data_IF_235661945334
#
_entry.id   IF_235661945334
#
_cell.length_a   1.000
_cell.length_b   1.000
_cell.length_c   1.000
_cell.angle_alpha   90.00
_cell.angle_beta   90.00
_cell.angle_gamma   90.00
#
_symmetry.space_group_name_H-M   'P 1'
#
loop_
_entity.id
_entity.type
_entity.pdbx_description
1 polymer ?
#
# COMPACT_ATOMS: atom_id res chain seq x y z
N UNK A 1 5.48 -10.94 -73.11
CA UNK A 1 4.35 -10.54 -73.11
C UNK A 1 4.14 -9.60 -71.85
N UNK A 2 4.10 -7.82 -72.11
CA UNK A 2 3.35 -6.97 -71.92
C UNK A 2 3.37 -6.52 -70.07
N UNK A 3 4.15 -5.48 -69.75
CA UNK A 3 3.80 -5.03 -68.90
C UNK A 3 2.15 -4.44 -68.84
N UNK A 4 1.85 -4.43 -67.40
CA UNK A 4 1.07 -3.06 -66.98
C UNK A 4 1.12 -3.11 -65.45
N UNK A 5 1.56 -1.42 -65.48
CA UNK A 5 1.47 -0.35 -64.43
C UNK A 5 -0.03 -0.04 -64.27
N UNK A 6 -0.30 0.47 -62.90
CA UNK A 6 -1.36 1.55 -62.48
C UNK A 6 -0.98 1.84 -60.97
N UNK A 7 -0.40 2.74 -60.12
CA UNK A 7 -1.06 4.00 -60.21
C UNK A 7 -2.73 3.79 -59.48
N UNK A 8 -3.58 3.99 -57.98
CA UNK A 8 -3.44 4.78 -57.61
C UNK A 8 -4.21 5.83 -57.26
N UNK A 9 -5.44 6.22 -56.36
CA UNK A 9 -5.89 7.31 -56.16
C UNK A 9 -6.13 7.41 -54.71
N UNK A 10 -5.62 8.13 -53.93
CA UNK A 10 -5.94 8.89 -52.53
C UNK A 10 -7.05 9.66 -53.03
N UNK A 11 -7.61 9.74 -51.99
CA UNK A 11 -9.02 10.44 -52.09
C UNK A 11 -8.48 11.55 -50.87
N UNK A 12 -8.28 13.11 -50.85
CA UNK A 12 -7.72 13.86 -49.50
C UNK A 12 -8.61 15.11 -50.33
N UNK A 13 -9.92 15.54 -49.79
CA UNK A 13 -10.55 16.95 -50.22
C UNK A 13 -11.92 16.88 -49.33
N UNK A 14 -12.10 17.86 -48.90
CA UNK A 14 -11.96 19.51 -48.78
C UNK A 14 -12.72 20.43 -47.60
N UNK A 15 -12.23 20.91 -46.40
CA UNK A 15 -13.11 21.71 -46.20
C UNK A 15 -14.20 22.10 -45.80
N UNK A 16 -14.57 22.42 -44.37
CA UNK A 16 -15.74 23.27 -44.09
C UNK A 16 -15.34 24.46 -42.82
N UNK A 17 -14.71 25.23 -43.33
CA UNK A 17 -14.46 26.78 -42.52
C UNK A 17 -15.60 27.17 -41.56
N UNK A 18 -14.98 28.03 -40.75
CA UNK A 18 -16.21 29.07 -39.79
C UNK A 18 -16.39 29.03 -38.75
N UNK A 19 -15.53 29.27 -38.37
CA UNK A 19 -15.70 30.56 -37.52
C UNK A 19 -16.07 31.20 -36.54
N UNK A 20 -16.23 31.95 -35.19
CA UNK A 20 -16.73 32.14 -34.26
C UNK A 20 -16.85 31.36 -32.36
N UNK A 21 -16.60 31.48 -31.79
CA UNK A 21 -15.36 32.49 -31.27
C UNK A 21 -14.68 32.18 -29.67
N UNK A 22 -13.71 32.29 -29.49
CA UNK A 22 -13.35 32.53 -27.67
C UNK A 22 -13.90 33.28 -27.04
N UNK A 23 -14.14 33.46 -25.99
CA UNK A 23 -14.75 34.45 -24.85
C UNK A 23 -13.67 34.78 -24.06
N UNK A 24 -13.53 35.87 -23.90
CA UNK A 24 -12.19 36.47 -23.68
C UNK A 24 -12.69 36.96 -21.75
N UNK A 25 -12.23 36.43 -20.70
CA UNK A 25 -11.57 36.98 -19.73
C UNK A 25 -11.32 35.54 -18.88
N UNK A 26 -10.19 35.07 -18.05
CA UNK A 26 -9.24 36.31 -18.07
C UNK A 26 -7.62 35.89 -18.00
N UNK A 27 -6.89 36.06 -19.46
CA UNK A 27 -5.94 37.73 -18.74
C UNK A 27 -5.21 37.36 -17.11
N UNK A 28 -3.97 37.56 -17.21
CA UNK A 28 -2.75 37.88 -16.52
C UNK A 28 -2.30 37.20 -15.46
N UNK A 29 -1.57 36.04 -15.44
CA UNK A 29 -0.03 36.70 -14.88
C UNK A 29 0.38 35.53 -15.76
N UNK A 30 1.51 35.47 -16.78
CA UNK A 30 2.80 36.58 -17.25
C UNK A 30 4.01 35.48 -16.47
N UNK A 31 4.24 34.84 -17.43
CA UNK A 31 5.88 34.44 -18.19
C UNK A 31 6.98 33.75 -17.18
N UNK A 32 7.88 32.87 -17.99
CA UNK A 32 8.53 33.07 -19.08
C UNK A 32 9.29 31.39 -19.19
N UNK A 33 8.93 30.68 -20.13
CA UNK A 33 9.66 29.52 -20.65
C UNK A 33 10.78 30.24 -21.57
N UNK A 34 12.12 30.09 -20.77
CA UNK A 34 13.55 30.11 -21.63
C UNK A 34 14.14 28.74 -21.63
N UNK A 35 14.03 28.02 -23.13
CA UNK A 35 14.90 26.86 -23.36
C UNK A 35 16.18 27.92 -24.63
N UNK A 36 17.04 27.80 -24.30
CA UNK A 36 18.03 27.09 -25.25
C UNK A 36 19.42 27.22 -24.62
N UNK A 37 19.66 26.11 -24.80
CA UNK A 37 21.19 26.00 -25.32
C UNK A 37 22.70 26.37 -25.12
N UNK A 38 23.58 25.68 -24.68
CA UNK A 38 24.75 25.75 -25.29
C UNK A 38 25.79 25.98 -23.57
N UNK A 39 27.10 24.91 -23.90
CA UNK A 39 28.59 24.14 -24.49
C UNK A 39 28.73 23.45 -23.11
N UNK A 40 29.67 22.42 -23.34
CA UNK A 40 30.20 21.71 -22.95
C UNK A 40 31.39 22.02 -21.90
N UNK A 41 32.29 21.66 -21.45
CA UNK A 41 33.93 21.60 -21.25
C UNK A 41 34.58 22.80 -19.86
N UNK A 42 34.66 21.60 -18.59
CA UNK A 42 36.18 21.26 -18.18
C UNK A 42 36.90 22.69 -17.09
N UNK A 43 37.46 22.32 -16.18
CA UNK A 43 38.36 23.08 -15.88
C UNK A 43 38.12 23.60 -14.03
N UNK A 44 38.86 22.88 -13.14
CA UNK A 44 39.42 23.80 -11.91
C UNK A 44 39.62 24.96 -11.86
N UNK A 45 39.35 24.75 -9.95
CA UNK A 45 40.34 26.04 -9.18
C UNK A 45 39.83 25.81 -8.27
N UNK A 46 41.07 25.23 -7.53
CA UNK A 46 41.29 25.57 -5.76
C UNK A 46 41.79 26.28 -5.72
N UNK A 47 41.19 27.28 -4.29
CA UNK A 47 41.46 27.73 -3.17
C UNK A 47 41.04 27.98 -1.99
N UNK A 48 41.24 26.94 -0.88
CA UNK A 48 41.97 27.96 0.24
C UNK A 48 41.03 28.37 1.20
N UNK A 49 40.98 27.68 2.47
CA UNK A 49 41.27 28.38 3.76
C UNK A 49 40.11 29.46 4.41
N UNK A 50 39.56 28.58 5.40
CA UNK A 50 39.99 29.43 6.83
C UNK A 50 39.46 28.83 8.17
N UNK A 51 40.03 27.76 8.83
CA UNK A 51 39.74 28.01 10.43
C UNK A 51 38.82 28.51 11.08
N UNK A 52 37.60 28.31 11.63
CA UNK A 52 37.49 28.96 12.95
C UNK A 52 37.25 27.45 13.66
N UNK A 53 38.35 27.47 14.85
CA UNK A 53 38.04 26.99 15.80
C UNK A 53 37.23 27.39 16.89
N UNK A 54 36.45 27.10 17.36
CA UNK A 54 35.74 27.18 19.24
C UNK A 54 35.21 25.85 19.88
N UNK A 55 35.98 25.15 20.40
CA UNK A 55 35.56 24.90 22.02
C UNK A 55 35.01 25.53 22.66
N UNK A 56 33.75 25.30 23.10
CA UNK A 56 33.43 25.56 24.82
C UNK A 56 32.82 24.54 25.01
N UNK A 57 33.22 23.60 26.17
CA UNK A 57 32.41 22.68 27.35
C UNK A 57 31.81 24.20 27.99
N UNK A 58 30.78 23.53 29.09
CA UNK A 58 31.05 24.04 30.25
C UNK A 58 29.65 23.27 30.72
N UNK A 59 30.58 23.09 32.18
CA UNK A 59 30.23 21.69 32.71
C UNK A 59 28.89 22.28 33.89
N UNK A 60 28.12 21.04 34.53
CA UNK A 60 27.68 21.14 35.61
C UNK A 60 26.50 22.28 36.29
N UNK A 61 25.85 21.98 36.10
CA UNK A 61 24.31 22.06 37.52
C UNK A 61 23.42 21.20 37.92
N UNK A 62 23.36 20.21 38.94
CA UNK A 62 22.59 19.58 40.02
C UNK A 62 21.69 20.73 40.59
N UNK A 63 20.44 20.19 40.02
CA UNK A 63 19.25 20.56 41.09
C UNK A 63 18.12 20.20 41.14
N UNK A 64 17.33 19.64 41.10
CA UNK A 64 15.56 18.78 41.96
C UNK A 64 15.20 20.06 42.82
N UNK A 65 13.69 20.31 42.32
CA UNK A 65 12.38 19.98 42.72
C UNK A 65 11.56 20.42 41.68
N UNK A 66 10.28 19.65 41.63
CA UNK A 66 9.20 19.56 43.20
C UNK A 66 8.06 18.95 42.12
N UNK A 67 7.50 18.32 43.23
CA UNK A 67 6.49 17.55 43.28
C UNK A 67 4.69 18.42 42.80
N UNK A 68 4.45 17.63 41.83
CA UNK A 68 2.96 18.24 41.64
C UNK A 68 1.94 18.08 43.01
N UNK A 69 0.76 18.99 43.20
CA UNK A 69 0.07 18.69 44.47
C UNK A 69 -1.05 17.80 44.42
N UNK A 70 -1.34 17.58 45.48
CA UNK A 70 -2.11 16.32 45.62
C UNK A 70 -3.62 17.09 45.76
N UNK A 71 -4.43 16.72 44.84
CA UNK A 71 -5.64 16.88 45.30
C UNK A 71 -6.54 16.45 46.62
N UNK A 72 -7.59 17.09 46.91
CA UNK A 72 -7.89 16.67 48.57
C UNK A 72 -8.88 15.74 48.42
N UNK A 73 -9.17 14.75 49.38
CA UNK A 73 -10.06 14.26 49.58
C UNK A 73 -11.17 14.64 50.16
N UNK A 74 -12.69 14.21 49.86
CA UNK A 74 -14.03 14.86 50.17
C UNK A 74 -14.54 13.16 49.86
N UNK A 75 -14.81 12.33 50.43
CA UNK A 75 -16.06 11.51 51.53
C UNK A 75 -17.47 11.23 50.36
N UNK A 76 -17.69 10.56 50.86
CA UNK A 76 -19.02 9.83 51.54
C UNK A 76 -19.92 10.62 51.20
N UNK A 77 -21.08 10.52 50.13
CA UNK A 77 -22.66 10.47 50.80
C UNK A 77 -23.29 9.81 49.93
N UNK A 78 -23.66 8.57 50.51
CA UNK A 78 -25.23 8.07 49.58
C UNK A 78 -25.92 8.78 49.84
N UNK A 79 -26.75 8.30 48.56
CA UNK A 79 -28.56 9.35 48.66
C UNK A 79 -29.37 8.26 47.46
N UNK A 80 -29.51 6.92 48.15
CA UNK A 80 -30.48 6.56 47.63
C UNK A 80 -31.69 7.08 47.13
N UNK A 81 -32.32 7.05 46.07
CA UNK A 81 -33.85 6.69 45.86
C UNK A 81 -34.23 6.32 44.76
N UNK A 82 -34.95 5.45 45.19
CA UNK A 82 -36.01 4.65 44.25
C UNK A 82 -36.06 4.68 42.92
N UNK A 83 -36.58 2.51 42.58
CA UNK A 83 -37.06 2.09 41.94
C UNK A 83 -38.19 2.58 41.94
N UNK A 84 -38.72 3.15 40.77
CA UNK A 84 -40.20 3.12 40.09
C UNK A 84 -39.93 1.77 38.79
N UNK A 85 -40.37 0.80 38.76
CA UNK A 85 -41.49 -0.38 37.40
C UNK A 85 -42.05 0.31 37.17
N UNK A 86 -41.95 0.79 35.93
CA UNK A 86 -43.29 0.79 35.01
C UNK A 86 -43.18 -0.10 33.60
N UNK A 87 -43.78 -1.12 33.94
CA UNK A 87 -44.50 -1.92 33.30
C UNK A 87 -44.98 -1.56 32.00
N UNK A 88 -44.09 -1.73 30.61
CA UNK A 88 -45.25 -1.52 29.51
C UNK A 88 -45.08 -2.91 28.81
N UNK A 89 -46.11 -3.25 27.69
CA UNK A 89 -45.61 -4.75 27.47
C UNK A 89 -45.02 -4.80 25.65
N UNK A 90 -44.02 -5.27 26.58
CA UNK A 90 -43.32 -6.04 25.23
C UNK A 90 -43.96 -7.60 24.34
N UNK A 91 -44.28 -6.44 22.63
CA UNK A 91 -44.55 -7.73 22.06
C UNK A 91 -43.49 -8.67 22.27
N UNK A 92 -44.09 -10.19 22.39
CA UNK A 92 -43.11 -10.94 22.30
C UNK A 92 -42.91 -11.56 21.26
N UNK A 93 -41.84 -10.61 20.10
CA UNK A 93 -41.45 -11.19 19.17
C UNK A 93 -40.03 -12.04 19.42
N UNK A 94 -40.19 -13.00 19.50
CA UNK A 94 -38.87 -14.18 19.54
C UNK A 94 -37.80 -13.60 18.40
N UNK A 95 -36.32 -12.97 18.95
CA UNK A 95 -35.57 -12.87 17.73
C UNK A 95 -34.92 -13.74 17.87
N UNK A 96 -36.07 -13.65 15.71
CA UNK A 96 -34.61 -14.70 14.72
C UNK A 96 -33.58 -14.24 14.15
N UNK A 97 -33.31 -15.41 15.49
CA UNK A 97 -31.25 -15.10 14.98
C UNK A 97 -31.37 -15.61 13.41
N UNK A 98 -31.75 -14.79 12.18
CA UNK A 98 -30.58 -15.09 10.86
C UNK A 98 -29.50 -15.10 11.01
N UNK A 99 -29.69 -16.36 11.46
CA UNK A 99 -28.26 -17.19 10.54
C UNK A 99 -28.13 -16.74 9.46
N UNK A 100 -27.12 -15.66 9.76
CA UNK A 100 -26.34 -15.01 8.34
C UNK A 100 -25.50 -16.42 8.32
N UNK A 101 -25.95 -16.94 7.05
CA UNK A 101 -25.32 -18.18 6.77
C UNK A 101 -23.74 -17.52 6.30
N UNK A 102 -22.83 -17.85 7.13
CA UNK A 102 -21.46 -16.97 7.26
C UNK A 102 -21.23 -17.62 6.09
N UNK A 103 -21.32 -17.45 4.87
CA UNK A 103 -20.79 -17.89 3.07
C UNK A 103 -19.33 -18.99 3.65
N UNK A 104 -18.99 -19.67 3.27
CA UNK A 104 -17.77 -20.60 4.03
C UNK A 104 -16.84 -19.77 3.65
N UNK A 105 -16.14 -19.19 4.84
CA UNK A 105 -15.27 -18.35 4.86
C UNK A 105 -14.08 -19.03 4.48
N UNK A 106 -13.36 -19.35 2.94
CA UNK A 106 -12.32 -19.87 2.27
C UNK A 106 -11.36 -19.62 3.01
N UNK A 107 -10.93 -21.09 3.76
CA UNK A 107 -10.11 -21.13 4.76
C UNK A 107 -8.39 -20.53 4.11
N UNK A 108 -7.53 -19.40 5.22
CA UNK A 108 -6.64 -19.53 4.79
C UNK A 108 -5.65 -20.15 4.67
N UNK A 109 -5.09 -20.87 3.33
CA UNK A 109 -4.05 -21.70 3.44
C UNK A 109 -2.68 -21.21 4.01
N UNK A 110 -2.24 -21.97 4.91
CA UNK A 110 -0.94 -21.91 5.56
C UNK A 110 0.44 -22.68 4.79
N UNK A 111 0.92 -21.76 4.89
CA UNK A 111 2.55 -22.42 4.26
C UNK A 111 3.82 -22.36 5.21
N UNK A 112 4.22 -23.78 5.24
CA UNK A 112 4.93 -24.09 6.07
C UNK A 112 6.39 -23.68 5.24
N UNK A 113 7.05 -23.02 5.93
CA UNK A 113 8.45 -22.72 5.60
C UNK A 113 9.35 -23.38 4.97
N UNK A 114 9.12 -24.55 5.00
CA UNK A 114 10.15 -25.64 4.83
C UNK A 114 9.98 -26.44 3.19
N UNK A 115 8.37 -26.15 3.12
CA UNK A 115 7.39 -26.02 2.00
C UNK A 115 8.01 -25.35 0.85
N UNK A 116 8.12 -24.21 1.12
CA UNK A 116 8.50 -22.97 0.32
C UNK A 116 9.84 -23.04 -0.54
N UNK A 117 10.73 -23.33 0.48
CA UNK A 117 12.41 -23.87 -0.21
C UNK A 117 12.08 -24.91 -0.99
N UNK A 118 11.35 -25.89 -1.27
CA UNK A 118 10.98 -26.58 -2.08
C UNK A 118 10.43 -26.47 -3.41
N UNK A 119 9.27 -25.60 -3.24
CA UNK A 119 8.46 -25.24 -3.92
C UNK A 119 8.36 -25.29 -5.37
N UNK A 120 8.05 -25.37 -6.77
CA UNK A 120 8.57 -25.81 -8.08
C UNK A 120 7.54 -24.27 -8.22
N UNK A 121 6.65 -23.19 -7.41
CA UNK A 121 5.78 -22.21 -7.90
C UNK A 121 7.12 -20.71 -7.48
N UNK A 122 6.80 -20.43 -8.07
CA UNK A 122 7.87 -19.12 -8.15
C UNK A 122 7.25 -18.16 -7.20
N UNK A 123 5.89 -17.94 -7.02
CA UNK A 123 5.35 -17.36 -6.16
C UNK A 123 5.73 -17.81 -4.72
N UNK A 124 5.93 -18.95 -4.36
CA UNK A 124 6.31 -19.66 -3.00
C UNK A 124 7.86 -19.84 -2.65
N UNK A 125 8.41 -19.79 -3.93
CA UNK A 125 9.79 -19.82 -4.14
C UNK A 125 10.51 -18.56 -3.94
N UNK A 126 10.12 -17.16 -4.53
CA UNK A 126 10.18 -15.86 -4.17
C UNK A 126 10.01 -15.43 -2.88
N UNK A 127 8.63 -16.21 -1.86
CA UNK A 127 8.11 -16.10 -0.53
C UNK A 127 9.10 -16.63 0.37
N UNK A 128 9.91 -17.89 -0.30
CA UNK A 128 11.13 -18.30 1.07
C UNK A 128 12.11 -17.22 0.78
N UNK A 129 12.14 -16.64 -0.33
CA UNK A 129 13.76 -15.75 -0.47
C UNK A 129 13.27 -14.89 0.50
N UNK A 130 12.16 -14.13 0.43
CA UNK A 130 11.83 -12.87 1.51
C UNK A 130 12.04 -13.15 2.83
N UNK A 131 11.98 -14.57 3.70
CA UNK A 131 12.50 -15.30 4.75
C UNK A 131 14.11 -15.20 4.57
N UNK A 132 14.79 -15.49 3.85
CA UNK A 132 16.29 -15.24 3.87
C UNK A 132 16.50 -13.74 4.12
N UNK A 133 15.80 -13.24 3.38
CA UNK A 133 16.00 -11.56 3.89
C UNK A 133 15.39 -10.92 4.81
N UNK A 134 14.96 -11.48 6.06
CA UNK A 134 14.41 -11.07 7.44
C UNK A 134 12.84 -11.05 7.25
N UNK A 135 12.24 -11.04 6.68
CA UNK A 135 10.64 -11.42 6.31
C UNK A 135 9.87 -12.15 7.64
N UNK A 136 8.93 -11.79 8.38
CA UNK A 136 8.43 -12.38 9.37
C UNK A 136 7.09 -13.00 8.97
N UNK A 137 6.70 -12.33 8.12
CA UNK A 137 5.19 -13.00 7.17
C UNK A 137 5.43 -12.85 5.77
N UNK A 138 4.17 -13.27 5.40
CA UNK A 138 4.33 -13.23 3.83
C UNK A 138 2.95 -13.55 3.72
N UNK A 139 2.04 -12.89 3.16
CA UNK A 139 0.57 -12.76 2.51
C UNK A 139 0.51 -12.66 1.04
N UNK A 140 0.01 -13.88 0.57
CA UNK A 140 -0.64 -13.83 -0.99
C UNK A 140 -2.39 -13.45 -1.05
N UNK A 141 -2.50 -12.82 -2.40
CA UNK A 141 -3.96 -12.17 -2.19
C UNK A 141 -4.51 -11.73 -3.74
N UNK A 142 -4.97 -13.15 -4.36
CA UNK A 142 -5.22 -12.65 -5.97
C UNK A 142 -5.97 -11.93 -6.16
N UNK A 143 -5.72 -11.45 -6.98
CA UNK A 143 -7.26 -10.44 -7.15
C UNK A 143 -8.56 -10.86 -7.90
N UNK A 144 -9.76 -10.99 -7.17
CA UNK A 144 -10.88 -11.07 -7.62
C UNK A 144 -11.50 -11.15 -8.56
N UNK A 145 -11.87 -11.84 -9.29
CA UNK A 145 -12.55 -11.96 -10.67
C UNK A 145 -13.70 -11.67 -10.94
N UNK A 146 -14.42 -11.62 -9.90
CA UNK A 146 -15.78 -11.27 -9.50
C UNK A 146 -16.22 -9.94 -9.69
N UNK A 147 -15.79 -9.31 -11.22
CA UNK A 147 -15.89 -7.90 -11.33
C UNK A 147 -16.38 -6.76 -11.43
N UNK A 148 -17.64 -7.68 -10.72
CA UNK A 148 -18.79 -6.43 -10.30
C UNK A 148 -18.94 -4.98 -9.98
N UNK A 149 -17.55 -5.44 -9.00
CA UNK A 149 -17.42 -3.99 -7.98
C UNK A 149 -16.00 -3.53 -7.84
N UNK A 150 -15.16 -3.66 -8.98
CA UNK A 150 -14.15 -3.31 -8.93
C UNK A 150 -13.09 -4.03 -8.41
N UNK A 151 -11.75 -3.22 -8.72
CA UNK A 151 -10.12 -4.42 -8.47
C UNK A 151 -10.52 -4.89 -6.80
N UNK A 152 -10.83 -5.79 -6.44
CA UNK A 152 -10.38 -6.44 -4.95
C UNK A 152 -9.34 -7.43 -5.32
N UNK A 153 -8.78 -7.71 -3.81
CA UNK A 153 -8.06 -8.85 -3.47
C UNK A 153 -8.53 -9.68 -1.78
N UNK A 154 -8.52 -11.08 -2.20
CA UNK A 154 -8.76 -11.41 -1.22
C UNK A 154 -7.74 -12.85 -0.88
N UNK A 155 -7.07 -12.37 0.54
CA UNK A 155 -6.19 -13.61 1.22
C UNK A 155 -6.59 -14.78 1.17
N UNK A 156 -5.86 -15.39 0.55
CA UNK A 156 -6.41 -16.68 0.03
C UNK A 156 -4.49 -18.28 0.51
N UNK A 157 -3.70 -17.42 0.89
CA UNK A 157 -2.45 -18.30 1.34
C UNK A 157 -1.63 -17.35 2.18
N UNK A 158 -0.83 -18.14 3.19
CA UNK A 158 0.41 -16.91 3.79
C UNK A 158 1.23 -17.78 4.40
N UNK A 159 2.80 -16.94 5.16
CA UNK A 159 3.56 -18.05 5.84
C UNK A 159 3.99 -17.08 6.86
N UNK A 160 3.94 -17.16 8.39
CA UNK A 160 4.38 -16.20 9.44
C UNK A 160 3.67 -16.89 10.90
N UNK A 161 3.82 -16.31 11.82
CA UNK A 161 3.37 -16.39 12.81
C UNK A 161 2.08 -16.66 12.87
N UNK A 162 1.20 -17.78 14.04
CA UNK A 162 0.12 -17.60 14.16
C UNK A 162 -1.23 -17.12 14.39
N UNK A 163 -0.50 -16.05 15.35
CA UNK A 163 -1.57 -14.32 14.92
C UNK A 163 -1.46 -13.79 14.06
N UNK A 164 -1.03 -13.66 12.99
CA UNK A 164 -0.84 -12.98 12.22
C UNK A 164 -1.44 -13.67 10.94
N UNK A 165 -1.45 -15.06 11.00
CA UNK A 165 -2.22 -15.34 10.25
C UNK A 165 -3.57 -15.21 10.12
N UNK A 166 -3.82 -15.82 11.77
CA UNK A 166 -5.23 -15.61 12.04
C UNK A 166 -5.81 -14.73 11.83
N UNK A 167 -5.03 -13.59 11.83
CA UNK A 167 -5.91 -11.60 11.19
C UNK A 167 -6.35 -11.96 10.21
N UNK A 168 -5.37 -12.42 9.57
CA UNK A 168 -5.58 -12.34 8.20
C UNK A 168 -6.37 -13.31 7.25
N UNK A 169 -7.01 -14.51 8.12
CA UNK A 169 -8.45 -15.22 7.57
C UNK A 169 -9.17 -14.31 7.30
N UNK A 170 -10.00 -14.76 5.78
CA UNK A 170 -10.72 -13.96 5.49
C UNK A 170 -10.69 -12.28 5.38
N UNK A 171 -9.60 -11.74 5.02
CA UNK A 171 -9.35 -10.32 4.85
C UNK A 171 -9.51 -10.32 3.40
N UNK A 172 -10.18 -9.26 3.02
CA UNK A 172 -10.05 -8.65 1.43
C UNK A 172 -9.83 -7.33 1.58
N UNK A 173 -9.25 -6.78 0.69
CA UNK A 173 -8.36 -5.25 0.62
C UNK A 173 -8.45 -5.06 -0.79
N UNK A 174 -9.41 -3.64 -0.04
CA UNK A 174 -10.04 -2.87 -1.52
C UNK A 174 -8.67 -2.03 -1.74
N UNK A 175 -7.93 -1.35 -2.67
CA UNK A 175 -7.52 -0.73 -3.23
C UNK A 175 -7.67 0.80 -3.02
N UNK A 176 -8.90 1.22 -3.54
CA UNK A 176 -9.75 2.40 -3.13
C UNK A 176 -9.14 3.18 -1.67
N UNK A 177 -9.30 2.21 -0.46
CA UNK A 177 -9.34 2.93 0.80
C UNK A 177 -7.37 3.13 0.53
N UNK A 178 -6.82 3.11 -0.32
CA UNK A 178 -5.68 3.42 -0.28
C UNK A 178 -4.76 4.14 -1.40
N UNK A 179 -5.40 4.84 -1.93
CA UNK A 179 -5.14 5.04 -3.31
C UNK A 179 -3.46 6.16 -3.64
N UNK A 180 -2.81 6.23 -2.90
CA UNK A 180 -1.68 6.65 -2.49
C UNK A 180 -0.34 5.60 -3.21
N UNK A 181 -0.82 4.58 -1.89
CA UNK A 181 -0.04 3.29 -2.00
C UNK A 181 -0.36 2.39 -2.97
N UNK A 182 -1.51 2.33 -3.74
CA UNK A 182 -1.97 2.01 -4.81
C UNK A 182 -1.31 2.34 -5.85
N UNK A 183 -1.24 3.65 -6.22
CA UNK A 183 -0.88 4.62 -7.47
C UNK A 183 0.76 4.00 -7.23
N UNK A 184 1.37 3.74 -6.70
CA UNK A 184 2.80 3.57 -6.12
C UNK A 184 3.08 2.31 -6.86
N UNK A 185 2.34 0.90 -6.16
CA UNK A 185 2.02 -0.33 -6.13
C UNK A 185 2.45 -0.50 -8.30
N UNK A 186 0.95 0.29 -8.60
CA UNK A 186 1.00 0.10 -9.95
C UNK A 186 2.14 0.84 -11.27
N UNK A 187 2.84 1.79 -10.47
CA UNK A 187 3.95 2.67 -11.28
C UNK A 187 5.20 1.88 -11.14
N UNK A 188 5.23 1.47 -10.02
CA UNK A 188 6.61 0.81 -9.92
C UNK A 188 6.37 -0.95 -9.58
N UNK A 189 5.41 -1.32 -9.46
CA UNK A 189 5.24 -2.45 -8.91
C UNK A 189 5.38 -3.06 -7.73
N UNK A 190 6.17 -2.40 -6.93
CA UNK A 190 6.51 -2.34 -5.49
C UNK A 190 6.39 -1.60 -4.93
N UNK A 191 6.21 -1.33 -3.51
CA UNK A 191 6.51 -0.41 -2.81
C UNK A 191 6.73 -0.76 -1.19
N UNK A 192 7.27 -0.26 -0.81
CA UNK A 192 7.85 -0.14 1.47
C UNK A 192 7.46 0.51 1.58
N UNK A 193 6.67 0.33 2.70
CA UNK A 193 6.01 0.89 3.72
C UNK A 193 6.73 1.19 4.71
N UNK A 194 6.89 2.49 5.53
CA UNK A 194 7.34 2.70 7.12
C UNK A 194 6.59 3.44 7.64
N UNK A 195 6.57 3.42 9.19
CA UNK A 195 5.81 3.84 9.96
C UNK A 195 5.97 5.47 9.90
N UNK A 196 4.72 5.81 9.16
CA UNK A 196 4.56 7.59 8.11
C UNK A 196 2.68 7.49 8.54
N UNK A 197 2.21 8.56 8.99
CA UNK A 197 1.31 8.66 9.30
C UNK A 197 0.16 8.31 8.25
N UNK A 198 0.37 8.72 7.47
CA UNK A 198 -0.38 8.22 6.39
C UNK A 198 -0.40 7.00 5.88
N UNK A 199 0.46 5.73 6.36
CA UNK A 199 0.04 4.48 6.01
C UNK A 199 0.16 3.90 7.33
N UNK A 200 -0.59 4.24 8.68
CA UNK A 200 -0.90 3.40 10.03
C UNK A 200 -2.45 2.98 9.45
N UNK A 201 -2.98 3.11 8.71
CA UNK A 201 -4.41 2.22 8.01
C UNK A 201 -3.78 0.64 7.55
N UNK A 202 -2.93 1.27 6.78
CA UNK A 202 -2.21 0.27 5.58
C UNK A 202 -1.84 -1.05 6.59
N UNK A 203 -0.98 -0.64 7.67
CA UNK A 203 -0.19 -1.30 8.58
C UNK A 203 -0.95 -1.82 9.36
N UNK A 204 -1.96 -1.37 9.61
CA UNK A 204 -3.08 -2.25 10.70
C UNK A 204 -3.83 -3.18 10.34
N UNK A 205 -4.09 -2.84 9.04
CA UNK A 205 -5.46 -3.95 7.73
C UNK A 205 -4.38 -4.87 8.17
N UNK A 206 -3.08 -4.96 7.98
CA UNK A 206 -2.22 -6.08 7.89
C UNK A 206 -1.47 -6.45 9.33
N UNK A 207 -1.92 -5.83 10.25
CA UNK A 207 -0.94 -6.53 12.08
C UNK A 207 -0.06 -6.26 11.81
N UNK A 208 0.72 -5.31 11.07
CA UNK A 208 2.10 -4.55 11.15
C UNK A 208 2.10 -3.56 12.39
N UNK A 209 2.93 -4.04 13.41
CA UNK A 209 3.52 -3.55 15.07
C UNK A 209 4.34 -1.93 14.25
N UNK A 210 4.33 -1.27 15.50
CA UNK A 210 5.14 -0.30 15.01
C UNK A 210 6.46 0.56 14.24
N UNK A 211 7.01 -0.45 14.41
CA UNK A 211 8.35 -0.84 14.54
C UNK A 211 8.62 -1.54 13.13
N UNK A 212 7.51 -2.42 12.27
CA UNK A 212 7.75 -3.08 11.31
C UNK A 212 6.75 -2.22 10.20
N UNK A 213 8.11 -3.08 8.67
CA UNK A 213 8.06 -2.51 7.39
C UNK A 213 7.06 -3.58 6.95
N UNK A 214 6.21 -3.08 5.97
CA UNK A 214 5.05 -3.68 4.93
C UNK A 214 5.40 -3.34 3.57
N UNK A 215 6.19 -4.19 2.55
CA UNK A 215 6.29 -4.36 1.46
C UNK A 215 4.76 -4.72 0.62
N UNK A 216 4.63 -4.22 -0.57
CA UNK A 216 3.42 -4.72 -1.13
C UNK A 216 4.09 -4.74 -2.94
N UNK A 217 4.10 -5.99 -3.13
CA UNK A 217 4.26 -6.68 -4.60
C UNK A 217 2.90 -6.51 -5.46
N UNK A 218 2.91 -6.13 -6.59
CA UNK A 218 2.45 -6.61 -7.48
C UNK A 218 2.78 -7.60 -8.45
N UNK A 219 1.32 -8.49 -8.48
CA UNK A 219 1.91 -9.55 -9.55
C UNK A 219 1.19 -8.89 -10.63
N UNK A 220 1.62 -9.64 -11.78
CA UNK A 220 1.20 -9.21 -12.82
C UNK A 220 1.79 -7.93 -13.50
N UNK A 221 0.87 -7.55 -14.88
CA UNK A 221 1.45 -5.99 -15.07
C UNK A 221 0.45 -5.02 -14.82
N UNK A 222 0.87 -3.55 -15.29
CA UNK A 222 0.18 -2.63 -14.96
C UNK A 222 -1.34 -2.84 -15.35
N UNK A 223 -1.77 -3.30 -16.43
CA UNK A 223 -3.10 -3.64 -16.63
C UNK A 223 -3.63 -4.35 -16.56
N UNK A 224 -3.13 -5.17 -15.98
CA UNK A 224 -4.13 -6.71 -15.39
C UNK A 224 -3.46 -7.36 -14.40
N UNK A 225 -3.78 -6.45 -13.01
CA UNK A 225 -3.31 -6.93 -11.61
C UNK A 225 -3.90 -8.19 -11.62
N UNK A 226 -2.93 -9.36 -11.36
CA UNK A 226 -3.93 -10.84 -11.16
C UNK A 226 -3.72 -11.13 -9.50
N UNK A 227 -2.68 -10.54 -8.45
CA UNK A 227 -3.02 -10.21 -7.38
C UNK A 227 -2.06 -9.90 -6.65
N UNK A 228 -1.77 -9.12 -5.65
CA UNK A 228 0.09 -8.82 -4.55
C UNK A 228 0.14 -9.75 -3.42
N UNK A 229 0.94 -9.81 -3.33
CA UNK A 229 1.87 -10.42 -2.51
C UNK A 229 2.45 -9.14 -1.00
N UNK A 230 1.74 -9.38 -0.07
CA UNK A 230 2.49 -8.15 1.18
C UNK A 230 3.49 -8.76 2.16
N UNK A 231 4.36 -8.18 2.26
CA UNK A 231 5.17 -8.95 3.37
C UNK A 231 5.45 -8.05 4.37
N UNK A 232 5.39 -8.99 6.04
CA UNK A 232 6.36 -7.77 7.42
C UNK A 232 7.45 -8.17 7.42
N UNK A 233 8.29 -7.14 7.77
CA UNK A 233 9.74 -7.49 8.17
C UNK A 233 9.92 -6.53 9.12
N UNK A 234 11.10 -7.15 9.78
CA UNK A 234 11.66 -5.55 10.67
C UNK A 234 12.91 -4.99 10.16
N UNK A 235 13.43 -5.36 8.86
CA UNK A 235 13.75 -5.04 8.00
C UNK A 235 13.71 -4.10 6.62
N UNK A 236 14.42 -3.20 5.76
CA UNK A 236 14.11 -3.35 4.50
C UNK A 236 14.34 -4.14 3.62
N UNK A 237 13.32 -4.72 2.74
CA UNK A 237 13.43 -5.36 1.74
C UNK A 237 13.85 -4.97 0.38
N UNK A 238 15.05 -3.59 0.38
CA UNK A 238 15.14 -2.89 -0.75
C UNK A 238 16.01 -3.66 -2.16
N UNK A 239 16.96 -4.67 -1.49
CA UNK A 239 17.63 -5.11 -1.81
C UNK A 239 16.91 -6.58 -3.05
N UNK A 240 15.95 -6.72 -2.47
CA UNK A 240 14.88 -7.88 -2.76
C UNK A 240 14.10 -7.21 -3.98
N UNK A 241 13.67 -5.76 -3.92
CA UNK A 241 12.18 -5.09 -4.29
C UNK A 241 12.82 -5.72 -5.82
N UNK A 242 13.59 -4.86 -6.38
CA UNK A 242 13.52 -5.01 -7.56
C UNK A 242 13.69 -5.88 -8.45
N UNK A 243 14.67 -7.45 -7.83
CA UNK A 243 14.55 -8.37 -8.36
C UNK A 243 13.46 -8.94 -8.23
N UNK A 244 11.80 -8.83 -6.55
CA UNK A 244 11.08 -9.38 -6.68
C UNK A 244 9.85 -9.05 -8.18
N UNK A 245 10.06 -7.81 -8.03
CA UNK A 245 9.36 -7.29 -8.74
C UNK A 245 9.28 -7.67 -10.42
N UNK A 246 10.22 -7.72 -10.87
CA UNK A 246 11.30 -8.17 -12.15
C UNK A 246 10.22 -9.65 -12.70
N UNK A 247 10.39 -10.61 -11.57
CA UNK A 247 9.65 -11.48 -11.07
C UNK A 247 8.07 -11.60 -11.59
N UNK A 248 7.44 -10.76 -10.69
CA UNK A 248 5.85 -10.53 -10.26
C UNK A 248 5.73 -10.39 -11.61
N UNK A 249 6.06 -8.97 -12.58
CA UNK A 249 5.59 -8.01 -13.03
C UNK A 249 5.32 -9.16 -14.53
N UNK A 250 6.36 -9.87 -14.29
CA UNK A 250 6.12 -10.70 -15.83
C UNK A 250 5.04 -12.20 -15.63
N UNK A 251 4.71 -12.42 -13.92
CA UNK A 251 4.21 -13.64 -13.88
C UNK A 251 2.22 -13.56 -13.87
N UNK A 252 1.83 -14.31 -14.60
CA UNK A 252 0.27 -14.38 -14.72
C UNK A 252 -0.18 -15.57 -13.88
N UNK A 253 -1.34 -15.20 -13.06
CA UNK A 253 -1.55 -16.31 -12.58
C UNK A 253 -2.55 -17.17 -13.34
N UNK A 254 -1.83 -18.25 -13.76
CA UNK A 254 -2.98 -19.51 -14.55
C UNK A 254 -4.05 -19.49 -13.62
N UNK A 255 -4.94 -20.86 -13.74
CA UNK A 255 -6.69 -21.15 -13.10
C UNK A 255 -6.22 -21.75 -11.87
N UNK A 256 -4.89 -22.47 -12.54
CA UNK A 256 -4.72 -23.50 -11.29
C UNK A 256 -3.87 -23.62 -10.10
N UNK A 257 -3.39 -22.24 -10.19
CA UNK A 257 -2.05 -21.49 -9.04
C UNK A 257 -2.62 -21.27 -8.09
N UNK A 258 -4.27 -20.91 -7.49
CA UNK A 258 -4.98 -20.43 -6.91
C UNK A 258 -5.23 -21.07 -5.41
N UNK A 259 -4.34 -22.64 -5.05
CA UNK A 259 -4.07 -23.10 -4.29
C UNK A 259 -2.85 -23.20 -3.62
#
# INVERSE_FOLDING_TARGET
MADKTKSGVFTVDTEQTGSEVPTITKLLNRKSFINSRTSASSEQTKMTGTLFRRTSEISGQTAVPSKPPIPPARTTNEKSFMTQTLSTQTPNVKPVLRKAERRSSKRLIKWEIDQLKSATDMIRKTAAGFFAASAEAVLFLPADTDKTNGLKFIATAGCGPRETLALWTGIKFDPVIMPGVWKSVLSIGAIEVANVAESRVFREVFGAQETDRVTVFRIGPASEVSGIIVVISKNSLANLIQTSTAIFSSFRLGSDNAA
#
